data_IF_672309812034
#
_entry.id   IF_672309812034
#
_cell.length_a   1.000
_cell.length_b   1.000
_cell.length_c   1.000
_cell.angle_alpha   90.00
_cell.angle_beta   90.00
_cell.angle_gamma   90.00
#
_symmetry.space_group_name_H-M   'P 1'
#
loop_
_entity.id
_entity.type
_entity.pdbx_description
1 polymer ?
#
# COMPACT_ATOMS: atom_id res chain seq x y z
N UNK A 1 -20.65 -4.07 -34.38
CA UNK A 1 -21.14 -3.90 -33.18
C UNK A 1 -20.14 -4.79 -32.21
N UNK A 2 -18.75 -4.53 -32.24
CA UNK A 2 -17.93 -5.04 -31.41
C UNK A 2 -16.80 -4.51 -30.54
N UNK A 3 -17.18 -3.19 -30.69
CA UNK A 3 -16.55 -1.93 -30.60
C UNK A 3 -16.83 -1.53 -29.13
N UNK A 4 -18.04 -1.53 -28.75
CA UNK A 4 -18.57 -0.69 -27.24
C UNK A 4 -17.80 -2.33 -25.81
N UNK A 5 -17.63 -3.10 -26.03
CA UNK A 5 -17.05 -3.30 -24.67
C UNK A 5 -16.07 -3.66 -24.20
N UNK A 6 -15.14 -3.01 -25.46
CA UNK A 6 -13.57 -2.99 -25.25
C UNK A 6 -13.51 -1.14 -24.62
N UNK A 7 -14.10 -0.27 -25.32
CA UNK A 7 -13.84 1.26 -25.19
C UNK A 7 -14.85 1.34 -22.96
N UNK A 8 -15.84 0.35 -23.01
CA UNK A 8 -16.05 0.27 -21.52
C UNK A 8 -14.83 -0.09 -20.73
N UNK A 9 -14.41 -1.58 -21.43
CA UNK A 9 -13.61 -2.03 -20.54
C UNK A 9 -12.23 -0.75 -20.15
N UNK A 10 -11.92 -0.39 -21.21
CA UNK A 10 -10.91 0.69 -21.03
C UNK A 10 -10.97 2.45 -20.11
N UNK A 11 -12.44 2.30 -20.39
CA UNK A 11 -12.36 3.50 -19.66
C UNK A 11 -12.52 3.26 -18.10
N UNK A 12 -13.46 2.15 -17.78
CA UNK A 12 -13.05 1.60 -16.51
C UNK A 12 -11.91 1.09 -15.78
N UNK A 13 -10.45 1.06 -16.71
CA UNK A 13 -9.84 0.72 -16.29
C UNK A 13 -8.55 1.70 -16.09
N UNK A 14 -8.88 3.11 -16.90
CA UNK A 14 -8.27 4.54 -16.57
C UNK A 14 -8.99 4.84 -15.39
N UNK A 15 -10.47 4.62 -14.81
CA UNK A 15 -11.19 5.37 -13.66
C UNK A 15 -10.43 4.49 -12.96
N UNK A 16 -10.05 3.72 -12.45
CA UNK A 16 -9.16 2.49 -11.12
C UNK A 16 -7.87 3.43 -11.25
N UNK A 17 -7.31 3.03 -12.21
CA UNK A 17 -5.47 3.81 -11.85
C UNK A 17 -6.01 5.53 -11.73
N UNK A 18 -6.84 6.07 -12.33
CA UNK A 18 -7.23 7.84 -11.73
C UNK A 18 -7.47 7.61 -10.46
N UNK A 19 -7.55 6.63 -9.57
CA UNK A 19 -8.46 6.55 -8.29
C UNK A 19 -7.26 6.51 -7.39
N UNK A 20 -6.48 5.25 -7.81
CA UNK A 20 -5.07 5.03 -7.02
C UNK A 20 -3.99 6.47 -6.93
N UNK A 21 -4.24 6.61 -8.29
CA UNK A 21 -3.24 8.08 -8.26
C UNK A 21 -3.64 9.57 -7.54
N UNK A 22 -5.27 9.62 -7.34
CA UNK A 22 -5.79 10.48 -6.62
C UNK A 22 -5.50 10.13 -5.20
N UNK A 23 -5.77 8.82 -4.36
CA UNK A 23 -5.55 8.43 -3.35
C UNK A 23 -3.78 9.00 -2.84
N UNK A 24 -3.16 8.30 -3.77
CA UNK A 24 -2.03 8.59 -3.66
C UNK A 24 -1.37 10.44 -3.50
N UNK A 25 -1.54 10.89 -4.44
CA UNK A 25 -1.52 12.16 -4.07
C UNK A 25 -1.91 13.03 -2.75
N UNK A 26 -3.13 12.21 -2.32
CA UNK A 26 -3.97 12.92 -1.05
C UNK A 26 -2.94 12.19 0.40
N UNK A 27 -2.59 11.19 -0.03
CA UNK A 27 -1.50 10.92 1.01
C UNK A 27 -0.62 11.26 1.28
N UNK A 28 0.33 11.84 -0.09
CA UNK A 28 1.00 12.51 0.28
C UNK A 28 1.40 14.03 0.59
N UNK A 29 -0.37 14.76 0.47
CA UNK A 29 -0.21 16.27 0.66
C UNK A 29 -0.79 15.74 2.43
N UNK A 30 -1.25 14.85 2.74
CA UNK A 30 -2.26 14.91 3.71
C UNK A 30 -2.02 13.55 4.57
N UNK A 31 -1.44 13.26 4.94
CA UNK A 31 -0.48 11.74 5.66
C UNK A 31 -1.77 11.76 6.78
N UNK A 32 -3.40 10.13 6.79
CA UNK A 32 -3.25 9.80 8.13
C UNK A 32 -5.08 10.59 8.07
N UNK A 33 -5.60 11.65 7.14
CA UNK A 33 -6.82 11.75 6.74
C UNK A 33 -7.57 10.80 5.91
N UNK A 34 -7.38 10.55 4.49
CA UNK A 34 -7.87 9.70 3.96
C UNK A 34 -7.24 8.45 3.45
N UNK A 35 -8.37 7.27 2.87
CA UNK A 35 -7.88 6.35 1.94
C UNK A 35 -6.41 5.48 2.69
N UNK A 36 -6.72 5.50 4.21
CA UNK A 36 -6.29 5.11 5.06
C UNK A 36 -7.06 3.42 6.00
N UNK A 37 -6.46 2.67 5.83
CA UNK A 37 -4.64 1.90 4.79
C UNK A 37 -5.25 1.74 3.06
N UNK A 38 -4.53 2.20 2.46
CA UNK A 38 -4.54 2.27 0.89
C UNK A 38 -4.32 0.92 0.29
N UNK A 39 -4.68 -0.25 -0.10
CA UNK A 39 -4.71 -1.18 -0.64
C UNK A 39 -4.66 -1.37 -2.31
N UNK A 40 -3.88 -1.34 -2.76
CA UNK A 40 -3.34 -1.45 -4.16
C UNK A 40 -3.43 -3.20 -4.74
N UNK A 41 -4.10 -3.43 -5.50
CA UNK A 41 -3.54 -4.92 -6.29
C UNK A 41 -3.77 -4.71 -7.63
N UNK A 42 -3.16 -5.84 -8.40
CA UNK A 42 -2.67 -6.26 -9.59
C UNK A 42 -2.05 -7.06 -9.58
N UNK A 43 -2.03 -7.58 -11.40
CA UNK A 43 -0.97 -8.34 -11.86
C UNK A 43 0.14 -8.48 -11.59
N UNK A 44 1.30 -8.97 -12.08
CA UNK A 44 2.61 -8.28 -12.00
C UNK A 44 2.78 -7.72 -13.35
N UNK A 45 3.65 -6.38 -12.75
CA UNK A 45 4.38 -5.89 -14.09
C UNK A 45 3.51 -4.72 -14.26
N UNK A 46 2.12 -4.40 -13.78
CA UNK A 46 1.04 -3.31 -14.06
C UNK A 46 1.38 -1.98 -12.96
N UNK A 47 2.34 -1.62 -12.19
CA UNK A 47 2.95 -0.65 -11.86
C UNK A 47 2.84 -0.60 -10.51
N UNK A 48 2.64 -1.53 -9.95
CA UNK A 48 2.50 -1.07 -7.93
C UNK A 48 3.53 -1.00 -7.53
N UNK A 49 4.69 -1.49 -7.74
CA UNK A 49 5.89 -0.77 -7.19
C UNK A 49 6.42 0.12 -7.86
N UNK A 50 5.97 0.55 -8.81
CA UNK A 50 5.98 1.93 -9.39
C UNK A 50 5.19 3.45 -8.84
N UNK A 51 4.10 3.22 -8.14
CA UNK A 51 3.26 3.74 -7.13
C UNK A 51 3.54 4.06 -6.12
N UNK A 52 4.11 2.89 -5.52
CA UNK A 52 4.62 2.79 -3.78
C UNK A 52 5.96 3.47 -4.28
N UNK A 53 6.99 3.84 -5.07
CA UNK A 53 8.21 4.41 -5.19
C UNK A 53 7.87 5.69 -5.46
N UNK A 54 7.27 5.78 -6.03
CA UNK A 54 6.60 7.59 -6.58
C UNK A 54 6.29 8.10 -5.12
N UNK A 55 5.16 7.48 -4.35
CA UNK A 55 4.60 8.23 -3.14
C UNK A 55 6.16 8.16 -2.16
N UNK A 56 6.93 7.25 -1.75
CA UNK A 56 7.99 7.27 -1.29
C UNK A 56 8.60 9.03 -1.98
N UNK A 57 9.26 8.90 -3.21
CA UNK A 57 10.07 9.76 -3.53
C UNK A 57 9.41 11.11 -3.52
N UNK A 58 8.10 11.06 -3.60
CA UNK A 58 7.42 12.18 -3.46
C UNK A 58 6.68 13.04 -1.84
N UNK A 59 7.45 12.42 -0.87
CA UNK A 59 7.02 12.00 0.92
C UNK A 59 8.55 12.74 1.17
N UNK A 60 8.25 13.84 2.34
CA UNK A 60 9.46 13.75 3.42
C UNK A 60 9.33 12.86 4.21
N UNK A 61 8.35 12.10 4.29
CA UNK A 61 8.86 11.26 5.77
C UNK A 61 7.43 10.10 5.03
N UNK A 62 8.42 9.07 4.37
CA UNK A 62 8.12 7.63 4.11
C UNK A 62 9.26 6.68 3.97
N UNK A 63 8.37 5.56 4.00
CA UNK A 63 9.15 4.05 4.01
C UNK A 63 8.69 3.06 3.24
N UNK A 64 9.42 3.23 2.11
CA UNK A 64 9.14 1.94 1.51
C UNK A 64 10.35 0.52 1.53
N UNK A 65 9.27 -0.63 2.04
CA UNK A 65 9.80 -1.67 1.91
C UNK A 65 9.06 -2.99 1.78
N UNK A 66 9.46 -3.66 0.66
CA UNK A 66 8.89 -5.11 -0.12
C UNK A 66 9.16 -6.26 0.97
N UNK A 67 8.13 -7.30 1.13
CA UNK A 67 7.97 -8.03 2.19
C UNK A 67 8.96 -8.92 2.04
N UNK A 68 9.84 -9.77 1.91
CA UNK A 68 11.12 -9.92 1.71
C UNK A 68 12.03 -8.95 2.85
N UNK A 69 12.38 -8.17 2.87
CA UNK A 69 12.96 -7.23 3.74
C UNK A 69 12.48 -6.92 4.97
N UNK A 70 11.13 -7.20 4.80
CA UNK A 70 9.85 -6.57 5.88
C UNK A 70 9.98 -7.77 6.68
N UNK A 71 9.76 -9.53 6.49
CA UNK A 71 9.92 -10.70 6.76
C UNK A 71 11.19 -10.83 7.79
N UNK A 72 13.00 -10.61 6.63
CA UNK A 72 13.98 -10.47 7.20
C UNK A 72 14.23 -9.58 8.42
N UNK A 73 13.91 -8.52 8.48
CA UNK A 73 13.71 -7.35 9.26
C UNK A 73 13.26 -8.30 10.76
N UNK A 74 11.96 -8.57 10.61
CA UNK A 74 11.23 -9.04 11.44
C UNK A 74 11.82 -9.94 11.85
N UNK A 75 12.35 -11.00 11.66
CA UNK A 75 12.85 -12.44 12.06
C UNK A 75 13.83 -12.28 12.58
N UNK A 76 15.29 -11.42 12.16
CA UNK A 76 16.38 -10.57 12.71
C UNK A 76 16.09 -9.85 14.04
N UNK A 77 15.29 -9.47 14.18
CA UNK A 77 14.75 -8.45 15.58
C UNK A 77 14.40 -9.42 16.05
N UNK A 78 13.63 -10.69 16.09
CA UNK A 78 12.94 -12.10 16.91
C UNK A 78 14.19 -12.59 17.24
N UNK A 79 15.22 -12.99 16.96
CA UNK A 79 16.74 -13.13 16.91
C UNK A 79 17.22 -12.69 17.94
N UNK A 80 17.69 -11.82 17.48
CA UNK A 80 18.55 -10.71 18.50
C UNK A 80 17.72 -10.11 19.86
N UNK A 81 16.90 -10.34 19.81
CA UNK A 81 15.69 -9.74 20.94
C UNK A 81 15.62 -8.38 20.77
N UNK A 82 15.45 -7.63 20.14
CA UNK A 82 15.74 -6.07 19.05
C UNK A 82 14.61 -5.99 18.26
N UNK A 83 13.40 -6.52 18.32
CA UNK A 83 12.47 -6.55 17.58
C UNK A 83 11.67 -5.03 17.83
N UNK A 84 11.80 -4.35 18.86
CA UNK A 84 11.91 -2.88 19.24
C UNK A 84 12.41 -1.46 18.78
N UNK A 85 13.77 -1.89 17.96
CA UNK A 85 14.48 -1.18 16.91
C UNK A 85 13.53 -1.26 15.52
N UNK A 86 13.32 -2.58 15.02
CA UNK A 86 12.72 -2.76 13.86
C UNK A 86 11.15 -2.05 14.18
N UNK A 87 9.88 -2.29 14.83
CA UNK A 87 8.98 -1.24 15.24
C UNK A 87 9.53 0.46 15.13
N UNK A 88 10.40 0.55 15.80
CA UNK A 88 11.01 1.98 16.06
C UNK A 88 10.55 2.61 14.56
N UNK A 89 11.73 1.80 13.86
CA UNK A 89 12.39 2.38 12.73
C UNK A 89 10.70 2.55 11.76
N UNK A 90 10.16 1.67 11.74
CA UNK A 90 8.56 1.56 10.79
C UNK A 90 7.66 2.37 11.07
N UNK A 91 7.68 2.75 12.39
CA UNK A 91 6.90 3.91 12.78
C UNK A 91 7.47 5.11 13.40
N UNK A 92 8.55 5.35 12.10
CA UNK A 92 9.24 6.92 12.72
C UNK A 92 8.22 7.97 11.57
N UNK A 93 8.06 6.99 10.54
CA UNK A 93 7.25 7.67 9.22
C UNK A 93 5.98 7.91 9.37
N UNK A 94 5.44 8.75 8.84
CA UNK A 94 4.41 8.96 8.27
C UNK A 94 3.66 8.53 7.31
N UNK A 95 4.19 7.73 6.27
CA UNK A 95 3.69 6.88 4.91
C UNK A 95 4.79 5.73 5.46
N UNK A 96 3.88 4.59 5.42
CA UNK A 96 4.78 3.51 5.15
C UNK A 96 4.50 2.78 4.13
N UNK A 97 5.07 2.36 3.08
CA UNK A 97 4.84 1.43 2.09
C UNK A 97 5.29 -0.02 1.75
N UNK A 98 4.29 -1.27 1.95
CA UNK A 98 4.68 -2.47 2.00
C UNK A 98 4.42 -3.08 0.92
N UNK A 99 5.24 -3.52 0.03
CA UNK A 99 5.08 -4.09 -1.21
C UNK A 99 5.08 -5.67 -1.59
N UNK A 100 4.17 -6.22 -2.17
CA UNK A 100 4.21 -7.77 -2.14
C UNK A 100 4.09 -8.56 -0.98
N UNK A 101 2.93 -7.68 -0.45
CA UNK A 101 2.41 -8.64 0.99
C UNK A 101 1.36 -9.54 1.02
N UNK A 102 1.20 -10.28 -0.22
CA UNK A 102 0.86 -11.75 -0.70
C UNK A 102 1.86 -12.72 -0.19
N UNK A 103 3.34 -12.53 0.18
CA UNK A 103 4.28 -13.38 0.81
C UNK A 103 4.09 -13.23 2.24
N UNK A 104 3.31 -12.76 3.01
CA UNK A 104 2.74 -12.96 4.22
C UNK A 104 2.05 -13.73 4.27
N UNK A 105 0.58 -14.68 3.63
CA UNK A 105 0.03 -15.38 4.04
C UNK A 105 0.35 -16.75 4.51
N UNK A 106 -0.07 -16.98 5.39
CA UNK A 106 0.24 -18.20 6.19
C UNK A 106 1.52 -18.35 7.01
N UNK A 107 2.01 -16.93 7.21
CA UNK A 107 3.08 -16.13 7.87
C UNK A 107 2.75 -15.67 9.26
N UNK A 108 1.94 -16.64 10.13
CA UNK A 108 1.47 -15.46 11.49
C UNK A 108 1.68 -14.61 12.39
N UNK A 109 3.11 -15.07 12.28
CA UNK A 109 3.62 -14.08 13.54
C UNK A 109 3.80 -12.35 12.88
N UNK A 110 4.42 -12.71 11.84
CA UNK A 110 4.61 -11.02 10.61
C UNK A 110 3.69 -11.08 10.59
N UNK A 111 2.10 -11.86 9.58
CA UNK A 111 1.07 -11.34 9.18
C UNK A 111 0.05 -10.74 11.01
N UNK A 112 0.31 -11.02 12.40
CA UNK A 112 -0.10 -10.12 13.18
C UNK A 112 0.84 -8.89 13.40
N UNK A 113 2.17 -8.87 13.34
CA UNK A 113 2.95 -7.60 13.01
C UNK A 113 2.40 -6.20 12.44
N UNK A 114 2.23 -7.34 11.60
CA UNK A 114 1.10 -6.18 10.02
C UNK A 114 0.24 -5.35 10.66
N UNK A 115 -0.47 -6.63 11.25
CA UNK A 115 -1.96 -5.74 11.67
C UNK A 115 -1.67 -4.89 12.92
N UNK A 116 -0.80 -4.96 13.76
CA UNK A 116 -0.43 -4.27 14.68
C UNK A 116 0.70 -2.96 14.13
N UNK A 117 0.99 -3.15 12.81
CA UNK A 117 1.41 -1.70 12.59
C UNK A 117 0.65 -1.28 11.84
N UNK A 118 -0.44 -1.03 11.18
CA UNK A 118 -1.98 -1.21 10.08
C UNK A 118 -2.24 0.19 11.56
N UNK A 119 -2.51 -0.45 12.52
CA UNK A 119 -3.37 0.07 13.74
C UNK A 119 -2.54 1.10 14.70
N UNK A 120 -1.29 0.77 14.92
CA UNK A 120 -0.16 1.88 15.39
C UNK A 120 -0.69 3.34 14.54
N UNK A 121 -0.15 3.33 12.60
CA UNK A 121 -0.44 3.89 11.78
C UNK A 121 -1.64 4.80 11.78
N UNK A 122 -2.90 4.05 11.52
CA UNK A 122 -4.06 4.41 12.00
C UNK A 122 -4.61 5.46 12.70
N UNK A 123 -4.32 4.84 14.26
CA UNK A 123 -4.40 5.33 15.48
C UNK A 123 -3.46 6.68 15.57
N UNK A 124 -2.68 7.01 14.79
CA UNK A 124 -1.80 8.27 15.25
C UNK A 124 -1.41 9.43 13.81
N UNK A 125 -2.71 8.95 13.07
CA UNK A 125 -2.98 9.80 11.65
C UNK A 125 -1.91 9.98 10.87
N UNK A 126 -1.24 8.26 10.64
CA UNK A 126 -0.01 8.15 9.83
C UNK A 126 -0.66 7.10 8.98
N UNK A 127 -0.50 6.92 7.75
CA UNK A 127 -0.41 6.32 6.30
C UNK A 127 0.14 4.90 6.02
N UNK A 128 -0.70 4.05 5.69
CA UNK A 128 -0.39 2.64 5.31
C UNK A 128 -0.93 2.51 4.26
N UNK A 129 0.34 2.54 2.87
CA UNK A 129 -0.12 1.70 1.53
C UNK A 129 0.53 0.40 1.16
N UNK A 130 -0.35 -0.18 1.09
CA UNK A 130 0.20 -1.42 0.72
C UNK A 130 -0.25 -2.33 -0.47
N UNK A 131 0.35 -2.97 -1.10
CA UNK A 131 0.38 -3.56 -2.50
C UNK A 131 0.37 -5.08 -2.37
N UNK A 132 -0.19 -5.88 -3.37
CA UNK A 132 -0.59 -7.52 -3.42
C UNK A 132 -0.50 -7.62 -5.16
N UNK A 133 -0.58 -8.75 -5.17
CA UNK A 133 -1.00 -9.58 -6.79
C UNK A 133 -2.37 -9.68 -6.57
N UNK A 134 -2.94 -10.07 -5.14
CA UNK A 134 -4.23 -10.36 -5.20
C UNK A 134 -4.96 -9.40 -4.09
N UNK A 135 -6.55 -9.94 -4.34
CA UNK A 135 -7.72 -8.94 -3.58
C UNK A 135 -7.44 -9.43 -2.00
N UNK A 136 -7.56 -7.86 -1.18
CA UNK A 136 -7.98 -8.83 0.19
C UNK A 136 -8.70 -10.04 0.67
N UNK A 137 -9.88 -10.17 0.04
CA UNK A 137 -10.31 -11.46 -0.18
C UNK A 137 -9.92 -12.77 -0.38
N UNK A 138 -8.90 -12.40 -1.20
CA UNK A 138 -8.29 -13.82 -1.65
C UNK A 138 -6.57 -14.22 -1.05
N UNK A 139 -6.55 -13.46 -0.19
CA UNK A 139 -5.59 -13.46 0.96
C UNK A 139 -5.72 -14.61 1.94
N UNK A 140 -6.44 -15.68 1.84
CA UNK A 140 -6.77 -17.08 2.26
C UNK A 140 -5.89 -16.95 3.33
N UNK A 141 -4.90 -16.92 4.06
CA UNK A 141 -3.59 -17.74 4.67
C UNK A 141 -4.13 -16.00 5.88
N UNK A 142 -4.49 -14.60 5.71
CA UNK A 142 -4.67 -13.81 6.72
C UNK A 142 -5.33 -13.90 7.56
N UNK A 143 -5.23 -13.20 9.17
CA UNK A 143 -6.63 -13.44 9.88
C UNK A 143 -7.71 -12.54 9.16
N UNK A 144 -8.81 -13.06 9.55
CA UNK A 144 -10.15 -12.21 9.45
C UNK A 144 -10.07 -10.67 9.92
N UNK A 145 -9.35 -10.57 11.29
CA UNK A 145 -9.50 -8.99 11.29
C UNK A 145 -8.34 -8.18 10.74
N UNK A 146 -7.05 -8.63 10.04
CA UNK A 146 -5.94 -7.71 9.42
C UNK A 146 -6.84 -7.77 8.05
N UNK A 147 -7.33 -8.61 7.44
CA UNK A 147 -8.66 -8.44 5.79
C UNK A 147 -9.87 -7.41 6.35
N UNK A 148 -10.10 -7.73 7.24
CA UNK A 148 -11.02 -6.26 7.77
C UNK A 148 -10.51 -5.02 7.66
N UNK A 149 -9.29 -5.09 8.46
CA UNK A 149 -8.79 -3.40 8.86
C UNK A 149 -8.45 -2.86 7.42
N UNK A 150 -7.71 -4.07 6.36
CA UNK A 150 -7.83 -3.50 5.05
C UNK A 150 -9.52 -3.08 4.13
N UNK A 151 -10.04 -3.58 4.62
CA UNK A 151 -11.52 -3.39 3.49
C UNK A 151 -12.30 -2.43 3.83
N UNK A 152 -11.45 -1.49 5.54
CA UNK A 152 -11.93 -0.51 5.91
C UNK A 152 -11.46 0.57 5.35
N UNK A 153 -9.95 0.60 4.68
CA UNK A 153 -9.70 1.98 4.01
C UNK A 153 -9.72 1.79 2.43
N UNK A 154 -9.46 1.75 1.40
CA UNK A 154 -9.41 2.21 0.37
C UNK A 154 -8.99 1.10 -0.46
N UNK A 155 -9.72 0.16 -1.27
CA UNK A 155 -8.88 -0.88 -2.42
C UNK A 155 -9.55 -0.64 -3.88
N UNK A 156 -8.33 -1.10 -4.16
CA UNK A 156 -7.94 -0.17 -5.99
C UNK A 156 -7.61 -1.14 -6.55
N UNK A 157 -7.72 -1.17 -7.67
CA UNK A 157 -7.05 -2.07 -8.76
C UNK A 157 -6.23 -1.35 -9.65
N UNK A 158 -4.88 -1.95 -9.91
CA UNK A 158 -4.38 -1.41 -11.30
C UNK A 158 -3.94 -2.33 -12.62
N UNK A 159 -4.74 -2.04 -13.31
CA UNK A 159 -5.04 -3.08 -14.65
C UNK A 159 -3.84 -2.74 -15.79
N UNK A 160 -3.15 -1.51 -16.19
CA UNK A 160 -2.27 -1.55 -16.55
C UNK A 160 -1.21 -0.86 -16.24
N UNK A 161 0.22 -0.83 -17.19
CA UNK A 161 1.00 0.04 -16.67
C UNK A 161 0.82 1.41 -17.15
N UNK A 162 0.99 2.26 -15.65
CA UNK A 162 1.18 3.59 -15.65
C UNK A 162 2.46 3.95 -15.56
N UNK A 163 2.71 4.98 -16.20
CA UNK A 163 3.80 5.90 -16.12
C UNK A 163 3.86 6.93 -15.53
N UNK A 164 4.37 7.18 -13.64
CA UNK A 164 4.33 7.97 -12.76
C UNK A 164 5.20 8.21 -13.03
N UNK A 165 5.50 10.20 -13.58
CA UNK A 165 6.83 10.80 -13.26
C UNK A 165 7.04 11.91 -11.91
N UNK A 166 5.55 11.95 -11.75
CA UNK A 166 5.69 12.95 -10.60
C UNK A 166 4.38 12.81 -9.70
N UNK A 167 4.19 12.84 -8.41
CA UNK A 167 3.02 13.21 -7.28
C UNK A 167 2.98 14.45 -7.19
N UNK A 168 3.07 15.43 -7.68
CA UNK A 168 2.68 17.08 -7.43
C UNK A 168 1.42 17.16 -7.36
N UNK A 169 0.57 17.48 -6.73
CA UNK A 169 -0.98 18.31 -6.42
C UNK A 169 -0.19 19.83 -7.72
N UNK A 170 -1.12 19.53 -8.61
CA UNK A 170 -1.52 20.92 -9.40
C UNK A 170 -1.20 21.83 -8.36
N UNK A 171 0.01 23.22 -8.44
CA UNK A 171 0.02 24.07 -8.08
C UNK A 171 -1.42 24.64 -7.88
N UNK A 172 -1.95 24.87 -6.74
CA UNK A 172 -3.05 25.83 -6.71
C UNK A 172 -2.63 27.68 -6.85
N UNK A 173 -1.84 27.98 -8.21
CA UNK A 173 -1.61 28.78 -8.58
C UNK A 173 -2.37 30.06 -8.79
N UNK A 174 -2.90 30.80 -7.57
CA UNK A 174 -3.90 31.72 -7.85
C UNK A 174 -3.19 32.79 -8.49
#
# INVERSE_FOLDING_TARGET
TRTSSSAASDVYKRQCNNLAITAAKNIVVSPGKRFNPLFVYGKPGVGKTHLLKTIDDSSESSFYIDSESFLESYISGIKNKDIDSFKKKIRSVDILLIDDIQFFVGKKGVSEELFHTINFFLNNAKSVVLASDQKPQNLSGFPDRLVSRILNGLVTDITKPVSYTHLTLPTMMS
#
